data_IF_933086415849
#
_entry.id   IF_933086415849
#
_cell.length_a   1.000
_cell.length_b   1.000
_cell.length_c   1.000
_cell.angle_alpha   90.00
_cell.angle_beta   90.00
_cell.angle_gamma   90.00
#
_symmetry.space_group_name_H-M   'P 1'
#
loop_
_entity.id
_entity.type
_entity.pdbx_description
1 polymer ?
#
# COMPACT_ATOMS: atom_id res chain seq x y z
N UNK A 1 -12.70 -13.12 -2.77
CA UNK A 1 -11.80 -12.46 -2.42
C UNK A 1 -10.60 -13.18 -1.65
N UNK A 2 -9.07 -12.86 -2.70
CA UNK A 2 -7.92 -14.08 -1.58
C UNK A 2 -7.65 -12.92 -0.60
N UNK A 3 -7.36 -13.61 0.48
CA UNK A 3 -6.77 -12.92 1.40
C UNK A 3 -5.50 -13.46 2.18
N UNK A 4 -4.49 -12.36 2.30
CA UNK A 4 -3.38 -13.10 2.70
C UNK A 4 -3.24 -12.75 4.25
N UNK A 5 -2.92 -13.41 4.98
CA UNK A 5 -2.19 -13.92 6.74
C UNK A 5 -1.13 -13.28 6.83
N UNK A 6 -1.01 -12.34 7.55
CA UNK A 6 0.41 -12.31 8.60
C UNK A 6 0.43 -12.66 10.27
N UNK A 7 1.43 -12.38 10.34
CA UNK A 7 1.49 -12.60 12.17
C UNK A 7 0.15 -12.57 12.83
N UNK A 8 -0.47 -11.16 12.70
CA UNK A 8 -1.45 -10.73 13.62
C UNK A 8 -2.36 -9.96 12.44
N UNK A 9 -2.32 -10.09 11.17
CA UNK A 9 -3.30 -9.32 10.54
C UNK A 9 -3.79 -10.62 9.71
N UNK A 10 -5.88 -10.72 9.08
CA UNK A 10 -5.46 -10.80 7.59
C UNK A 10 -6.30 -9.70 6.91
N UNK A 11 -5.66 -9.48 5.47
CA UNK A 11 -5.82 -8.57 4.81
C UNK A 11 -6.27 -8.59 3.22
N UNK A 12 -6.73 -8.09 2.30
CA UNK A 12 -7.03 -7.84 0.89
C UNK A 12 -6.47 -6.44 0.38
N UNK A 13 -5.54 -5.66 0.76
CA UNK A 13 -5.08 -4.57 0.39
C UNK A 13 -4.66 -4.21 -1.09
N UNK A 14 -5.17 -3.52 -1.63
CA UNK A 14 -4.56 -3.40 -2.94
C UNK A 14 -5.11 -2.00 -3.72
N UNK A 15 -4.02 -1.77 -4.24
CA UNK A 15 -4.30 0.35 -4.89
C UNK A 15 -3.98 0.22 -6.20
N UNK A 16 -4.61 0.88 -7.24
CA UNK A 16 -4.83 1.34 -8.09
C UNK A 16 -4.15 2.88 -8.26
N UNK A 17 -2.57 3.07 -8.31
CA UNK A 17 -1.85 4.23 -8.78
C UNK A 17 -1.59 4.84 -10.37
N UNK A 18 -1.77 5.99 -10.10
CA UNK A 18 -1.35 7.01 -11.65
C UNK A 18 0.06 7.54 -11.51
N UNK A 19 0.80 7.71 -11.95
CA UNK A 19 1.87 8.33 -11.92
C UNK A 19 2.16 9.01 -13.30
N UNK A 20 2.09 10.26 -13.32
CA UNK A 20 2.20 11.23 -14.66
C UNK A 20 3.19 11.81 -14.79
N UNK A 21 3.93 12.00 -15.72
CA UNK A 21 5.15 12.36 -16.21
C UNK A 21 4.85 14.43 -15.82
N UNK A 22 6.12 14.81 -15.14
CA UNK A 22 5.72 16.53 -15.47
C UNK A 22 5.33 16.94 -16.71
N UNK A 23 4.31 17.93 -16.56
CA UNK A 23 3.93 18.67 -17.99
C UNK A 23 2.84 17.68 -18.55
N UNK A 24 3.10 16.40 -18.49
CA UNK A 24 2.15 15.31 -19.42
C UNK A 24 3.67 14.96 -20.70
N UNK A 25 4.59 14.84 -20.16
CA UNK A 25 5.57 14.79 -21.73
C UNK A 25 5.90 13.32 -21.96
N UNK A 26 5.63 12.97 -23.37
CA UNK A 26 5.50 11.70 -23.78
C UNK A 26 6.92 11.21 -23.65
N UNK A 27 7.84 11.02 -22.52
CA UNK A 27 9.56 11.19 -22.14
C UNK A 27 9.66 9.29 -22.37
N UNK A 28 8.78 8.79 -21.71
CA UNK A 28 8.74 6.88 -22.04
C UNK A 28 8.43 6.08 -22.64
N UNK A 29 9.48 5.94 -23.51
CA UNK A 29 9.63 4.61 -24.14
C UNK A 29 8.96 3.44 -24.11
N UNK A 30 8.88 2.34 -24.94
CA UNK A 30 8.68 0.85 -24.51
C UNK A 30 9.56 0.26 -23.87
N UNK A 31 10.59 0.72 -23.88
CA UNK A 31 11.76 0.27 -22.86
C UNK A 31 11.75 0.51 -22.14
N UNK A 32 11.92 1.55 -21.60
CA UNK A 32 11.62 2.53 -20.12
C UNK A 32 10.51 1.94 -19.62
N UNK A 33 9.71 1.67 -20.32
CA UNK A 33 8.34 0.87 -19.15
C UNK A 33 8.34 -0.71 -18.56
N UNK A 34 8.97 -0.61 -19.81
CA UNK A 34 9.18 -2.41 -19.60
C UNK A 34 10.33 -2.95 -18.28
N UNK A 35 11.15 -1.56 -18.34
CA UNK A 35 12.36 -1.84 -17.41
C UNK A 35 11.82 -0.88 -16.10
N UNK A 36 11.17 -0.19 -15.72
CA UNK A 36 9.76 0.38 -15.06
C UNK A 36 9.69 -0.93 -13.97
N UNK A 37 8.83 -1.97 -15.17
CA UNK A 37 7.95 -2.81 -14.52
C UNK A 37 8.78 -3.61 -13.49
N UNK A 38 9.82 -4.11 -13.80
CA UNK A 38 11.01 -4.76 -13.19
C UNK A 38 11.53 -4.31 -11.96
N UNK A 39 11.85 -2.79 -12.08
CA UNK A 39 12.03 -2.13 -10.98
C UNK A 39 11.39 -2.08 -9.69
N UNK A 40 9.98 -1.37 -10.45
CA UNK A 40 8.69 -1.88 -9.26
C UNK A 40 8.59 -2.67 -8.69
N UNK A 41 8.25 -4.10 -9.58
CA UNK A 41 8.21 -5.39 -8.99
C UNK A 41 9.57 -5.93 -7.81
N UNK A 42 10.59 -5.38 -7.72
CA UNK A 42 11.94 -5.20 -7.49
C UNK A 42 11.38 -4.47 -5.79
N UNK A 43 10.90 -2.96 -6.16
CA UNK A 43 10.80 -2.29 -4.92
C UNK A 43 9.67 -2.71 -4.22
N UNK A 44 8.16 -3.07 -4.52
CA UNK A 44 7.91 -3.59 -4.09
C UNK A 44 8.12 -4.98 -2.88
N UNK A 45 8.55 -5.89 -3.13
CA UNK A 45 9.71 -6.87 -2.69
C UNK A 45 10.26 -6.35 -1.59
N UNK A 46 10.45 -5.34 -1.21
CA UNK A 46 11.35 -4.31 -0.03
C UNK A 46 10.10 -4.03 0.75
N UNK A 47 8.72 -3.58 0.17
CA UNK A 47 7.70 -3.75 1.41
C UNK A 47 7.23 -4.97 1.29
N UNK A 48 7.34 -5.91 1.31
CA UNK A 48 6.75 -7.10 1.65
C UNK A 48 5.37 -7.01 0.66
N UNK A 49 5.53 -6.73 -0.60
CA UNK A 49 4.26 -6.14 -1.33
C UNK A 49 4.60 -7.05 -2.39
N UNK A 50 3.94 -7.11 -3.74
CA UNK A 50 3.68 -7.48 -4.65
C UNK A 50 3.09 -6.62 -6.15
N UNK A 51 3.45 -6.60 -7.20
CA UNK A 51 2.54 -5.53 -8.45
C UNK A 51 1.64 -7.43 -9.11
N UNK A 52 0.66 -6.48 -8.74
CA UNK A 52 -0.24 -7.13 -9.63
C UNK A 52 -0.75 -7.27 -11.48
N UNK A 53 -0.30 -6.12 -11.68
CA UNK A 53 -0.37 -5.31 -12.58
C UNK A 53 0.52 -4.29 -13.38
N UNK A 54 0.37 -4.26 -13.92
CA UNK A 54 1.57 -2.49 -14.85
C UNK A 54 1.07 -2.40 -15.85
N UNK A 55 0.81 -1.07 -16.58
CA UNK A 55 0.44 -0.94 -17.61
C UNK A 55 0.98 0.47 -18.19
N UNK A 56 1.50 0.91 -19.40
CA UNK A 56 1.86 2.51 -18.95
C UNK A 56 1.81 3.10 -20.92
N UNK A 57 1.87 4.70 -20.61
CA UNK A 57 1.96 4.86 -21.79
C UNK A 57 2.96 6.12 -21.95
N UNK A 58 3.34 6.49 -23.05
CA UNK A 58 4.72 7.85 -22.96
C UNK A 58 4.28 8.53 -21.96
N UNK A 59 3.34 9.17 -20.84
CA UNK A 59 3.37 10.42 -20.48
C UNK A 59 2.97 9.84 -18.75
N UNK A 60 2.54 8.44 -18.82
CA UNK A 60 2.05 8.07 -17.14
C UNK A 60 2.10 6.43 -17.13
N UNK A 61 2.05 6.47 -15.60
CA UNK A 61 1.98 4.58 -15.71
C UNK A 61 1.00 4.56 -14.76
N UNK A 62 0.39 3.26 -14.62
CA UNK A 62 -0.71 2.74 -14.43
C UNK A 62 0.09 1.54 -13.45
N UNK A 63 -0.14 1.61 -12.07
CA UNK A 63 0.21 0.61 -11.20
C UNK A 63 -0.60 -0.16 -10.62
N UNK A 64 -0.68 -1.25 -9.95
CA UNK A 64 -2.07 -1.81 -9.76
C UNK A 64 -0.66 -3.06 -8.39
N UNK A 65 -0.82 -2.97 -7.41
CA UNK A 65 -0.10 -3.59 -6.81
C UNK A 65 -1.00 -3.84 -4.90
N UNK A 66 -0.21 -4.34 -4.11
CA UNK A 66 -0.69 -4.41 -2.89
C UNK A 66 0.44 -4.98 -2.42
N UNK A 67 0.48 -4.07 -0.81
CA UNK A 67 1.28 -4.02 0.75
C UNK A 67 0.69 -4.43 1.88
N UNK A 68 1.55 -4.95 2.76
CA UNK A 68 0.85 -5.25 4.10
C UNK A 68 0.30 -3.75 4.50
N UNK A 69 -0.99 -4.06 5.09
CA UNK A 69 -1.55 -2.89 5.86
C UNK A 69 -0.64 -2.09 6.83
N UNK A 70 0.55 -2.71 7.45
CA UNK A 70 1.38 -2.04 8.21
C UNK A 70 2.61 -0.91 7.14
N UNK A 71 2.28 -0.85 5.81
CA UNK A 71 2.92 -0.15 5.19
C UNK A 71 2.24 1.10 4.32
N UNK A 72 2.46 2.04 4.92
CA UNK A 72 1.61 3.59 4.64
C UNK A 72 1.89 3.58 2.97
N UNK A 73 0.50 3.60 2.22
CA UNK A 73 0.83 3.71 0.75
C UNK A 73 1.07 4.78 0.09
N UNK A 74 1.04 6.18 1.21
CA UNK A 74 2.46 7.26 0.59
C UNK A 74 3.33 7.25 0.54
N UNK A 75 4.39 6.43 1.44
CA UNK A 75 5.16 5.97 1.90
C UNK A 75 6.15 5.36 0.01
N UNK A 76 5.10 4.19 0.27
CA UNK A 76 5.12 2.92 -0.85
C UNK A 76 5.52 3.83 -2.22
N UNK A 77 4.49 5.16 -2.20
CA UNK A 77 4.03 5.65 -3.62
C UNK A 77 5.26 6.58 -4.10
N UNK A 78 6.13 7.04 -2.52
CA UNK A 78 6.63 8.29 -2.30
C UNK A 78 8.35 7.93 -2.99
N UNK A 79 8.31 6.52 -2.67
CA UNK A 79 9.49 5.48 -2.85
C UNK A 79 9.79 5.42 -3.91
N UNK A 80 7.96 4.88 -5.22
CA UNK A 80 8.31 4.39 -5.85
C UNK A 80 8.97 5.76 -6.78
N UNK A 81 7.82 6.76 -6.51
CA UNK A 81 8.58 7.48 -7.91
C UNK A 81 10.09 8.62 -7.56
N UNK A 82 10.51 8.28 -6.45
CA UNK A 82 11.46 9.07 -6.31
C UNK A 82 12.56 8.08 -6.92
N UNK A 83 12.66 6.35 -6.83
CA UNK A 83 13.14 5.77 -7.00
C UNK A 83 13.57 5.32 -8.68
N UNK A 84 12.28 5.70 -9.67
CA UNK A 84 12.10 5.74 -11.16
C UNK A 84 12.45 6.85 -11.62
N UNK A 85 12.50 7.54 -10.44
CA UNK A 85 12.72 9.13 -11.23
C UNK A 85 14.45 9.33 -11.34
N UNK A 86 14.95 8.72 -10.30
CA UNK A 86 16.46 8.11 -10.61
C UNK A 86 17.21 7.50 -11.38
N UNK A 87 16.23 6.36 -11.52
CA UNK A 87 16.70 5.20 -12.22
C UNK A 87 16.27 5.88 -13.58
N UNK A 88 15.46 6.13 -14.06
CA UNK A 88 15.03 7.14 -15.60
C UNK A 88 16.26 7.99 -16.00
N UNK A 89 16.90 8.65 -15.09
CA UNK A 89 17.74 9.71 -15.46
C UNK A 89 19.07 9.18 -15.57
N UNK A 90 19.08 7.71 -14.42
CA UNK A 90 20.66 7.11 -14.71
C UNK A 90 20.96 6.54 -16.08
N UNK A 91 19.83 5.29 -16.09
CA UNK A 91 19.78 4.43 -17.20
C UNK A 91 19.61 5.15 -18.92
N UNK A 92 18.60 6.32 -18.73
CA UNK A 92 18.16 6.95 -20.26
C UNK A 92 18.36 8.55 -20.09
N UNK A 93 19.20 9.00 -19.53
CA UNK A 93 19.42 10.01 -19.65
C UNK A 93 19.96 11.25 -20.88
N UNK A 94 19.87 10.78 -22.14
CA UNK A 94 19.05 11.71 -23.09
C UNK A 94 18.30 11.70 -23.66
N UNK A 95 17.45 10.24 -23.67
CA UNK A 95 15.29 10.54 -23.55
C UNK A 95 14.91 11.50 -22.66
N UNK A 96 15.40 11.31 -21.46
CA UNK A 96 14.51 12.31 -20.24
C UNK A 96 15.60 13.75 -20.92
N UNK A 97 16.30 14.14 -20.74
CA UNK A 97 17.23 15.34 -21.33
C UNK A 97 16.30 16.17 -22.70
N UNK A 98 16.18 15.18 -23.12
CA UNK A 98 15.30 15.87 -24.40
C UNK A 98 14.18 16.20 -24.13
N UNK A 99 13.18 15.97 -23.28
CA UNK A 99 12.04 16.81 -22.89
C UNK A 99 11.89 17.58 -21.70
N UNK A 100 12.79 17.11 -20.57
CA UNK A 100 12.89 17.87 -19.44
C UNK A 100 14.13 17.89 -18.74
N UNK A 101 14.55 19.13 -18.95
CA UNK A 101 16.08 19.80 -19.31
C UNK A 101 16.71 20.03 -17.56
N UNK A 102 15.80 20.17 -16.85
CA UNK A 102 16.28 20.32 -15.09
C UNK A 102 15.40 20.28 -14.42
N UNK A 103 14.08 19.87 -14.81
CA UNK A 103 12.98 19.57 -13.83
C UNK A 103 12.40 18.01 -13.59
N UNK A 104 11.51 18.18 -12.31
CA UNK A 104 11.14 16.39 -11.59
C UNK A 104 11.05 15.63 -12.77
N UNK A 105 10.80 14.36 -12.88
CA UNK A 105 10.39 13.59 -13.65
C UNK A 105 8.83 13.59 -13.95
N UNK A 106 8.39 13.56 -12.23
CA UNK A 106 6.88 13.52 -12.33
C UNK A 106 6.19 14.47 -11.83
N UNK A 107 4.77 14.16 -11.91
CA UNK A 107 4.43 15.83 -11.46
C UNK A 107 4.42 15.55 -10.12
N UNK A 108 3.87 16.58 -9.17
CA UNK A 108 3.90 16.76 -8.09
C UNK A 108 2.88 15.48 -7.60
N UNK A 109 1.82 15.62 -8.25
CA UNK A 109 0.30 14.80 -7.56
C UNK A 109 0.83 13.33 -7.98
N UNK A 110 -0.17 12.86 -7.63
CA UNK A 110 -0.64 11.35 -8.31
C UNK A 110 -1.83 10.71 -7.74
N UNK A 111 -2.58 9.94 -8.61
CA UNK A 111 -3.50 9.67 -8.16
C UNK A 111 -3.64 7.91 -7.74
N UNK A 112 -4.65 7.84 -6.66
CA UNK A 112 -4.14 6.56 -5.83
C UNK A 112 -5.86 6.10 -5.42
N UNK A 113 -6.05 4.90 -5.99
CA UNK A 113 -7.58 4.50 -5.45
C UNK A 113 -7.32 3.09 -4.96
N UNK A 114 -8.09 2.67 -4.05
CA UNK A 114 -8.07 1.32 -3.38
C UNK A 114 -8.99 0.40 -4.12
N UNK A 115 -9.03 -1.04 -4.73
CA UNK A 115 -9.08 -1.54 -5.75
C UNK A 115 -9.48 -2.95 -4.78
N UNK A 116 -10.71 -2.99 -4.32
CA UNK A 116 -10.71 -4.27 -3.38
C UNK A 116 -12.17 -4.15 -2.06
N UNK A 117 -13.44 -3.73 -2.92
CA UNK A 117 -14.63 -4.61 -2.45
C UNK A 117 -14.96 -5.77 -2.17
N UNK A 118 -14.76 -6.23 -1.22
CA UNK A 118 -15.25 -7.17 -0.86
C UNK A 118 -17.01 -6.69 -0.82
N UNK A 119 -17.77 -7.77 -1.28
CA UNK A 119 -19.23 -7.14 -1.35
C UNK A 119 -19.42 -7.11 -0.04
N UNK A 120 -20.56 -6.21 -0.07
CA UNK A 120 -21.81 -6.57 1.49
C UNK A 120 -21.51 -7.61 2.18
N UNK A 121 -21.90 -8.74 1.45
CA UNK A 121 -22.36 -10.02 1.66
C UNK A 121 -21.10 -10.72 2.51
N UNK A 122 -19.73 -10.45 1.42
CA UNK A 122 -18.41 -10.84 2.07
C UNK A 122 -18.12 -10.34 3.22
N UNK A 123 -18.35 -9.27 3.42
CA UNK A 123 -17.78 -8.07 4.56
C UNK A 123 -18.81 -8.85 5.71
N UNK A 124 -19.85 -9.04 5.41
CA UNK A 124 -20.92 -9.40 6.53
C UNK A 124 -20.61 -11.29 7.00
N UNK A 125 -20.69 -12.01 5.68
CA UNK A 125 -20.04 -13.28 6.18
C UNK A 125 -18.53 -13.28 7.46
N UNK A 126 -17.49 -12.51 7.08
CA UNK A 126 -16.36 -12.52 7.82
C UNK A 126 -17.25 -11.85 9.42
N UNK A 127 -17.86 -10.38 9.46
CA UNK A 127 -18.12 -10.35 10.43
C UNK A 127 -19.23 -11.51 11.08
N UNK A 128 -19.14 -12.13 10.56
CA UNK A 128 -20.56 -13.34 11.15
C UNK A 128 -19.77 -14.42 11.94
N UNK A 129 -18.30 -14.77 10.80
CA UNK A 129 -17.66 -15.89 10.74
C UNK A 129 -16.24 -15.39 12.30
N UNK A 130 -16.19 -13.68 12.42
CA UNK A 130 -15.61 -13.87 13.56
C UNK A 130 -16.08 -14.00 14.84
N UNK A 131 -18.03 -14.46 15.19
CA UNK A 131 -18.25 -14.51 16.20
C UNK A 131 -18.56 -16.41 15.95
N UNK A 132 -17.37 -17.31 16.50
CA UNK A 132 -17.78 -18.07 17.59
C UNK A 132 -16.76 -18.99 17.37
N UNK A 133 -16.17 -19.43 18.85
CA UNK A 133 -15.30 -20.82 19.41
C UNK A 133 -13.28 -20.86 19.31
N UNK A 134 -13.22 -19.09 19.47
CA UNK A 134 -11.89 -19.33 19.41
C UNK A 134 -11.13 -18.10 20.53
N UNK A 135 -11.65 -17.50 21.56
CA UNK A 135 -11.75 -16.87 22.41
C UNK A 135 -11.21 -17.54 23.94
N UNK A 136 -11.03 -18.70 23.27
CA UNK A 136 -10.11 -19.93 25.13
C UNK A 136 -8.92 -18.86 24.82
N UNK A 137 -8.79 -17.88 25.69
CA UNK A 137 -7.67 -16.93 25.94
C UNK A 137 -7.22 -18.11 26.70
N UNK A 138 -5.88 -18.35 25.84
CA UNK A 138 -4.92 -18.80 26.26
C UNK A 138 -4.08 -19.03 27.79
N UNK A 139 -4.58 -17.36 27.92
CA UNK A 139 -4.05 -16.71 29.69
C UNK A 139 -5.12 -16.64 30.34
N UNK A 140 -4.82 -17.81 31.60
CA UNK A 140 -5.92 -18.20 32.71
C UNK A 140 -4.67 -16.73 33.60
N UNK A 141 -5.20 -15.96 33.90
CA UNK A 141 -4.87 -14.64 35.08
C UNK A 141 -4.10 -15.58 36.12
N UNK A 142 -2.91 -15.93 36.33
CA UNK A 142 -2.56 -16.29 37.44
C UNK A 142 -1.58 -15.32 38.47
N UNK A 143 -2.35 -14.46 39.00
CA UNK A 143 -1.14 -13.49 39.41
C UNK A 143 -1.78 -13.41 40.98
N UNK A 144 -0.88 -13.25 41.79
CA UNK A 144 -0.76 -13.56 42.99
C UNK A 144 -1.64 -12.21 44.14
N UNK A 145 -2.02 -11.29 43.06
CA UNK A 145 -2.20 -9.71 43.57
C UNK A 145 -3.74 -9.87 43.30
N UNK A 146 -5.05 -10.56 43.69
CA UNK A 146 -6.20 -9.91 43.13
C UNK A 146 -6.76 -8.98 44.29
N UNK A 147 -5.94 -9.06 45.98
CA UNK A 147 -6.35 -8.46 46.55
C UNK A 147 -6.17 -6.76 46.72
N UNK A 148 -6.84 -5.67 46.48
CA UNK A 148 -6.79 -4.49 46.90
C UNK A 148 -7.11 -3.12 45.76
N UNK A 149 -8.75 -3.22 45.74
CA UNK A 149 -8.93 -1.72 45.52
C UNK A 149 -10.66 -2.47 45.31
N UNK A 150 -11.60 -1.76 46.47
CA UNK A 150 -12.87 -1.46 46.46
C UNK A 150 -12.78 0.23 46.71
N UNK A 151 -12.73 0.86 45.97
CA UNK A 151 -13.18 2.18 46.05
C UNK A 151 -14.72 2.46 45.89
N UNK A 152 -15.57 2.53 47.29
CA UNK A 152 -17.30 2.97 46.76
C UNK A 152 -17.00 4.17 46.01
N UNK A 153 -18.26 3.58 44.68
CA UNK A 153 -18.63 4.57 43.65
C UNK A 153 -20.03 5.32 44.63
N UNK A 154 -19.51 6.41 44.71
CA UNK A 154 -20.81 7.70 45.14
C UNK A 154 -21.95 7.68 44.28
N UNK A 155 -23.12 7.91 44.43
CA UNK A 155 -23.84 8.19 43.25
C UNK A 155 -23.48 9.57 42.88
N UNK A 156 -24.50 10.26 41.54
CA UNK A 156 -24.38 11.30 41.41
C UNK A 156 -25.42 12.09 42.13
N UNK A 157 -24.61 13.62 42.62
CA UNK A 157 -26.02 14.07 43.25
C UNK A 157 -26.68 14.83 42.13
N UNK A 158 -28.05 14.92 42.23
CA UNK A 158 -29.22 15.87 41.03
C UNK A 158 -28.31 17.24 40.79
#
# INVERSE_FOLDING_TARGET
>A
MEYTKGAHSVYSMTYHVVLVTKYRRPVMTEEMRAAAKERVAYLLKLYDGRVIEMKGEPDHLHILFSVPPAKAPAVVIATLKTQLSKFFKAEYPEQVKRYLWKDAFWSSSYFVSTTGGASIETLEAYIRDQGTEHTKRKYVWSGKYAKKRKRPIHPPTD
#
